data_IF_587797310264
#
_entry.id   IF_587797310264
#
_cell.length_a   1.000
_cell.length_b   1.000
_cell.length_c   1.000
_cell.angle_alpha   90.00
_cell.angle_beta   90.00
_cell.angle_gamma   90.00
#
_symmetry.space_group_name_H-M   'P 1'
#
loop_
_entity.id
_entity.type
_entity.pdbx_description
1 polymer ?
#
# COMPACT_ATOMS: atom_id res chain seq x y z
N UNK A 1 20.55 -12.07 -7.13
CA UNK A 1 19.14 -12.06 -7.72
C UNK A 1 18.05 -12.57 -6.79
N UNK A 2 16.72 -11.88 -6.24
CA UNK A 2 15.77 -12.50 -6.36
C UNK A 2 15.22 -13.69 -6.71
N UNK A 3 14.93 -14.80 -6.22
CA UNK A 3 14.17 -16.05 -7.34
C UNK A 3 13.12 -16.52 -6.24
N UNK A 4 11.78 -16.12 -7.44
CA UNK A 4 10.55 -16.90 -6.99
C UNK A 4 10.59 -18.39 -6.91
N UNK A 5 9.70 -18.19 -5.86
CA UNK A 5 9.06 -20.21 -5.61
C UNK A 5 8.05 -19.91 -5.89
N UNK A 6 7.72 -20.69 -7.34
CA UNK A 6 6.07 -20.58 -7.87
C UNK A 6 5.39 -21.45 -7.17
N UNK A 7 5.73 -22.62 -7.37
CA UNK A 7 4.12 -23.88 -6.19
C UNK A 7 3.57 -23.03 -5.57
N UNK A 8 5.13 -22.77 -4.35
CA UNK A 8 4.72 -22.18 -3.36
C UNK A 8 3.89 -20.78 -2.83
N UNK A 9 4.32 -20.06 -3.92
CA UNK A 9 3.58 -19.04 -4.22
C UNK A 9 1.90 -18.95 -4.39
N UNK A 10 1.74 -19.88 -5.45
CA UNK A 10 0.12 -20.68 -6.27
C UNK A 10 -0.06 -20.98 -4.68
N UNK A 11 -0.06 -21.54 -4.04
CA UNK A 11 -0.44 -22.69 -3.51
C UNK A 11 -0.60 -21.43 -1.83
N UNK A 12 0.01 -20.78 -1.63
CA UNK A 12 -0.40 -19.62 -0.76
C UNK A 12 -1.57 -18.76 -1.00
N UNK A 13 -1.01 -17.91 -2.33
CA UNK A 13 -2.39 -17.38 -2.89
C UNK A 13 -3.47 -17.94 -2.79
N UNK A 14 -3.54 -18.81 -3.38
CA UNK A 14 -4.73 -19.95 -4.04
C UNK A 14 -5.60 -19.99 -2.50
N UNK A 15 -5.07 -20.46 -1.39
CA UNK A 15 -5.29 -20.14 0.18
C UNK A 15 -6.03 -18.88 0.39
N UNK A 16 -5.36 -18.03 0.40
CA UNK A 16 -5.83 -16.46 0.45
C UNK A 16 -6.87 -16.38 -0.22
N UNK A 17 -7.31 -16.48 -1.13
CA UNK A 17 -8.28 -16.40 -2.35
C UNK A 17 -9.70 -17.33 -1.73
N UNK A 18 -9.52 -18.69 -1.48
CA UNK A 18 -10.39 -19.43 -1.05
C UNK A 18 -10.62 -18.78 0.17
N UNK A 19 -9.83 -18.39 1.34
CA UNK A 19 -10.37 -17.76 2.69
C UNK A 19 -11.46 -16.65 2.69
N UNK A 20 -10.52 -15.50 1.47
CA UNK A 20 -11.53 -14.48 1.47
C UNK A 20 -12.72 -14.88 0.76
N UNK A 21 -12.81 -15.39 0.06
CA UNK A 21 -14.33 -16.07 -0.69
C UNK A 21 -15.08 -16.96 0.20
N UNK A 22 -14.89 -17.73 1.25
CA UNK A 22 -15.44 -18.13 2.37
C UNK A 22 -15.59 -17.04 3.14
N UNK A 23 -15.14 -15.63 3.19
CA UNK A 23 -15.42 -15.08 4.57
C UNK A 23 -14.55 -15.22 6.04
N UNK A 24 -13.46 -16.38 5.34
CA UNK A 24 -13.33 -17.13 6.71
C UNK A 24 -11.75 -16.29 7.45
N UNK A 25 -11.36 -16.20 8.56
CA UNK A 25 -10.41 -15.37 9.26
C UNK A 25 -9.19 -14.76 7.97
N UNK A 26 -8.74 -13.97 8.28
CA UNK A 26 -9.05 -12.50 9.07
C UNK A 26 -9.92 -11.38 8.02
N UNK A 27 -10.78 -12.49 7.29
CA UNK A 27 -11.62 -11.36 6.22
C UNK A 27 -13.12 -11.29 6.69
N UNK A 28 -13.28 -12.24 8.19
CA UNK A 28 -14.49 -12.07 8.24
C UNK A 28 -14.59 -10.84 9.62
N UNK A 29 -13.48 -9.97 9.69
CA UNK A 29 -13.75 -8.92 10.49
C UNK A 29 -12.51 -7.91 9.96
N UNK A 30 -12.44 -7.78 9.03
CA UNK A 30 -11.34 -6.98 8.31
C UNK A 30 -12.69 -5.61 7.57
N UNK A 31 -11.81 -4.59 8.21
CA UNK A 31 -12.75 -3.11 7.88
C UNK A 31 -12.02 -2.85 5.97
N UNK A 32 -12.66 -2.20 5.53
CA UNK A 32 -12.31 -1.74 4.09
C UNK A 32 -11.58 -0.22 4.58
N UNK A 33 -10.71 0.11 4.20
CA UNK A 33 -10.26 1.14 4.02
C UNK A 33 -10.80 2.20 3.12
N UNK A 34 -11.03 2.16 1.68
CA UNK A 34 -11.97 2.33 0.88
C UNK A 34 -13.53 1.79 1.01
N UNK A 35 -14.26 2.99 1.34
CA UNK A 35 -15.84 2.38 2.15
C UNK A 35 -16.41 3.92 1.96
N UNK A 36 -17.55 3.43 1.69
CA UNK A 36 -18.90 5.24 1.97
C UNK A 36 -18.48 5.73 3.38
N UNK A 37 -17.86 5.18 4.40
CA UNK A 37 -17.56 5.48 5.36
C UNK A 37 -16.61 6.74 5.83
N UNK A 38 -15.51 6.58 4.34
CA UNK A 38 -14.05 6.61 4.35
C UNK A 38 -14.05 7.90 3.14
N UNK A 39 -15.02 7.83 2.62
CA UNK A 39 -15.31 8.65 1.51
C UNK A 39 -15.78 10.20 1.87
N UNK A 40 -15.54 11.40 1.21
CA UNK A 40 -16.21 12.96 1.75
C UNK A 40 -17.48 12.40 1.72
N UNK A 41 -18.32 13.46 2.64
CA UNK A 41 -19.95 12.97 2.62
C UNK A 41 -20.12 13.96 1.74
N UNK A 42 -19.58 14.57 1.13
CA UNK A 42 -20.67 15.51 -0.20
C UNK A 42 -20.27 15.09 -1.42
N UNK A 43 -19.65 13.85 -2.06
CA UNK A 43 -18.87 13.30 -2.87
C UNK A 43 -20.20 11.94 -2.97
N UNK A 44 -20.44 12.55 -4.40
CA UNK A 44 -21.54 11.67 -5.13
C UNK A 44 -20.69 10.69 -5.41
N UNK A 45 -20.10 8.98 -5.33
CA UNK A 45 -20.09 7.84 -6.04
C UNK A 45 -20.10 7.53 -7.51
N UNK A 46 -19.27 7.43 -8.32
CA UNK A 46 -19.48 6.69 -9.71
C UNK A 46 -19.13 8.09 -10.81
N UNK A 47 -18.24 9.33 -10.16
CA UNK A 47 -18.42 10.26 -11.08
C UNK A 47 -16.97 11.13 -11.28
N UNK A 48 -16.48 11.95 -12.15
CA UNK A 48 -15.35 12.30 -12.24
C UNK A 48 -14.82 13.36 -10.93
N UNK A 49 -15.47 13.46 -9.84
CA UNK A 49 -15.24 14.56 -8.71
C UNK A 49 -14.78 12.48 -8.09
N UNK A 50 -14.99 11.70 -7.77
CA UNK A 50 -14.55 10.70 -6.94
C UNK A 50 -13.18 9.99 -7.82
N UNK A 51 -12.92 10.30 -9.25
CA UNK A 51 -11.48 10.04 -9.53
C UNK A 51 -10.95 10.80 -9.56
N UNK A 52 -11.13 12.24 -9.57
CA UNK A 52 -9.97 12.96 -9.19
C UNK A 52 -9.97 13.20 -7.88
N UNK A 53 -10.98 13.25 -6.67
CA UNK A 53 -10.52 12.64 -4.93
C UNK A 53 -9.42 11.44 -4.73
N UNK A 54 -9.52 10.22 -5.85
CA UNK A 54 -9.45 9.03 -5.97
C UNK A 54 -7.44 9.40 -6.55
N UNK A 55 -7.29 10.18 -7.53
CA UNK A 55 -6.23 10.27 -7.78
C UNK A 55 -5.09 11.20 -6.67
N UNK A 56 -6.14 12.17 -6.39
CA UNK A 56 -5.52 13.03 -4.92
C UNK A 56 -5.02 12.05 -3.79
N UNK A 57 -5.83 11.37 -3.72
CA UNK A 57 -5.58 10.37 -2.10
C UNK A 57 -4.01 9.25 -2.84
N UNK A 58 -3.96 9.03 -4.28
CA UNK A 58 -3.17 7.95 -4.50
C UNK A 58 -1.71 9.66 -4.60
N UNK A 59 -1.97 10.41 -4.89
CA UNK A 59 -0.70 11.97 -4.89
C UNK A 59 -0.11 11.28 -3.44
N UNK A 60 -0.74 11.79 -2.37
CA UNK A 60 -1.01 12.13 -1.37
C UNK A 60 -0.19 10.78 -0.55
N UNK A 61 -0.70 9.53 -0.51
CA UNK A 61 -0.27 8.71 -0.36
C UNK A 61 1.09 8.11 -0.56
N UNK A 62 2.07 8.78 -1.51
CA UNK A 62 3.51 8.56 -1.02
C UNK A 62 4.50 8.45 -0.44
N UNK A 63 5.03 7.21 0.17
CA UNK A 63 5.79 6.24 1.12
C UNK A 63 4.72 5.81 2.10
N UNK A 64 5.72 6.80 3.05
CA UNK A 64 5.32 6.11 4.82
C UNK A 64 3.68 6.50 5.11
N UNK A 65 3.19 6.80 5.14
CA UNK A 65 1.66 7.32 4.91
C UNK A 65 0.95 6.06 5.14
N UNK A 66 -0.03 5.77 6.05
CA UNK A 66 -0.82 4.98 6.11
C UNK A 66 -2.19 5.58 5.70
N UNK A 67 -2.67 4.37 4.89
CA UNK A 67 -3.90 4.28 3.97
C UNK A 67 -5.41 5.05 5.02
N UNK A 68 -5.75 4.97 5.94
CA UNK A 68 -6.24 5.07 6.90
C UNK A 68 -6.84 6.02 7.30
N UNK A 69 -5.01 7.03 7.27
CA UNK A 69 -4.81 8.61 7.51
C UNK A 69 -5.12 9.07 6.22
N UNK A 70 -4.67 8.80 5.64
CA UNK A 70 -4.88 9.59 4.05
C UNK A 70 -6.01 9.89 3.72
N UNK A 71 -7.15 9.06 3.62
CA UNK A 71 -8.64 8.84 3.52
C UNK A 71 -9.26 9.72 4.36
N UNK A 72 -9.70 9.36 5.58
CA UNK A 72 -10.03 10.53 6.46
C UNK A 72 -9.48 11.98 6.26
N UNK A 73 -8.13 12.14 6.57
CA UNK A 73 -7.53 13.88 6.37
C UNK A 73 -7.80 14.08 5.04
N UNK A 74 -7.72 13.50 3.90
CA UNK A 74 -8.07 14.36 3.10
C UNK A 74 -10.06 13.92 2.46
N UNK A 75 -10.51 13.47 3.12
CA UNK A 75 -12.10 13.38 3.11
C UNK A 75 -12.85 14.99 3.65
N UNK A 76 -11.93 14.53 4.97
CA UNK A 76 -12.32 15.80 5.77
C UNK A 76 -11.72 17.91 5.23
N UNK A 77 -10.83 17.14 3.89
CA UNK A 77 -10.07 18.40 3.14
C UNK A 77 -11.12 18.58 2.08
N UNK A 78 -11.42 17.65 1.57
CA UNK A 78 -12.20 17.73 0.76
C UNK A 78 -13.69 18.46 1.30
N UNK A 79 -14.73 17.93 1.87
CA UNK A 79 -15.93 18.37 2.80
C UNK A 79 -15.55 20.02 2.47
N UNK A 80 -14.54 20.48 3.22
CA UNK A 80 -14.28 21.89 3.03
C UNK A 80 -13.85 22.45 2.08
N UNK A 81 -13.16 22.32 1.20
CA UNK A 81 -12.15 22.43 0.34
C UNK A 81 -12.40 21.99 -1.10
N UNK A 82 -13.26 21.60 -1.59
CA UNK A 82 -13.81 20.80 -2.69
C UNK A 82 -12.78 21.41 -3.96
N UNK A 83 -12.92 22.58 -4.42
CA UNK A 83 -11.68 23.59 -5.45
C UNK A 83 -10.75 22.54 -5.15
N UNK A 84 -9.76 22.10 -4.16
CA UNK A 84 -8.56 21.85 -4.27
C UNK A 84 -8.36 20.57 -5.08
N UNK A 85 -9.56 19.67 -5.09
CA UNK A 85 -9.90 18.70 -6.18
C UNK A 85 -10.71 18.71 -7.13
N UNK A 86 -10.71 19.98 -7.79
CA UNK A 86 -11.36 20.41 -9.55
C UNK A 86 -9.55 21.09 -10.38
N UNK A 87 -9.54 20.07 -11.18
CA UNK A 87 -8.05 20.31 -12.08
C UNK A 87 -8.45 21.71 -13.07
N UNK A 88 -9.99 21.85 -12.84
CA UNK A 88 -10.08 23.16 -13.56
C UNK A 88 -9.87 24.89 -12.85
N UNK A 89 -10.13 24.22 -11.67
CA UNK A 89 -10.25 25.41 -10.37
C UNK A 89 -8.65 25.25 -10.21
N UNK A 90 -7.98 24.45 -9.95
CA UNK A 90 -6.50 24.62 -9.74
C UNK A 90 -5.93 25.59 -10.92
N UNK A 91 -6.25 24.87 -12.39
CA UNK A 91 -5.43 25.64 -13.38
C UNK A 91 -5.84 26.67 -13.29
N UNK A 92 -7.15 27.61 -13.32
CA UNK A 92 -7.27 29.01 -13.31
C UNK A 92 -6.70 29.54 -12.32
N UNK A 93 -6.29 29.35 -10.93
CA UNK A 93 -6.01 29.87 -9.78
C UNK A 93 -4.38 29.32 -9.28
N UNK A 94 -3.50 28.71 -9.77
CA UNK A 94 -2.63 27.59 -9.21
C UNK A 94 -1.73 28.18 -8.03
N UNK A 95 -1.76 29.56 -8.38
CA UNK A 95 -0.51 30.28 -6.84
C UNK A 95 -1.71 30.33 -5.59
N UNK A 96 -2.96 30.81 -5.59
CA UNK A 96 -3.96 30.90 -4.69
C UNK A 96 -4.03 29.57 -3.97
N UNK A 97 -4.77 28.59 -5.16
CA UNK A 97 -4.76 27.38 -4.70
C UNK A 97 -3.62 26.13 -4.10
N UNK A 98 -2.30 26.44 -4.44
CA UNK A 98 -0.96 25.81 -3.82
C UNK A 98 -0.54 26.39 -2.30
N UNK A 99 -1.35 28.00 -1.82
CA UNK A 99 -1.10 28.60 -0.42
C UNK A 99 -2.23 27.98 0.46
N UNK A 100 -3.18 27.70 -0.44
CA UNK A 100 -4.45 27.36 0.31
C UNK A 100 -4.13 25.34 0.97
N UNK A 101 -4.10 24.94 -0.08
CA UNK A 101 -3.73 23.73 -0.02
C UNK A 101 -1.99 23.25 1.32
N UNK A 102 -1.42 24.54 0.65
CA UNK A 102 -0.04 24.15 1.85
C UNK A 102 -0.19 24.36 3.16
N UNK A 103 -1.40 25.58 3.49
CA UNK A 103 -2.13 26.19 4.97
C UNK A 103 -2.71 24.57 5.25
N UNK A 104 -3.90 24.30 4.60
CA UNK A 104 -4.57 23.43 5.36
C UNK A 104 -3.66 22.13 5.40
N UNK A 105 -2.98 21.54 4.73
CA UNK A 105 -2.00 20.45 5.15
C UNK A 105 -1.45 20.88 6.39
N UNK A 106 -0.78 22.04 6.69
CA UNK A 106 0.21 22.47 7.74
C UNK A 106 -0.57 22.26 8.87
N UNK A 107 -1.97 22.83 9.12
CA UNK A 107 -2.68 22.88 9.82
C UNK A 107 -3.11 21.39 10.41
N UNK A 108 -3.35 20.61 9.65
CA UNK A 108 -3.78 18.89 9.76
C UNK A 108 -2.43 18.63 10.14
N UNK A 109 -1.29 18.80 10.14
CA UNK A 109 0.07 18.18 10.42
C UNK A 109 0.08 17.43 9.52
N UNK A 110 0.01 17.23 8.19
CA UNK A 110 0.39 16.58 6.97
C UNK A 110 1.89 16.24 6.96
N UNK A 111 2.72 15.75 6.77
CA UNK A 111 4.28 15.45 6.48
C UNK A 111 4.18 15.90 4.73
N UNK A 112 5.59 15.93 4.50
CA UNK A 112 5.99 16.64 2.96
C UNK A 112 5.01 17.58 2.52
N UNK A 113 4.94 18.67 2.79
CA UNK A 113 4.09 19.67 2.83
C UNK A 113 4.21 20.01 1.03
N UNK A 114 5.44 20.42 1.08
CA UNK A 114 5.75 21.47 -0.03
C UNK A 114 6.06 20.11 -1.17
N UNK A 115 6.34 18.75 -0.99
CA UNK A 115 6.48 18.11 -1.79
C UNK A 115 5.14 18.19 -2.72
N UNK A 116 4.04 17.40 -1.44
CA UNK A 116 2.69 17.13 -1.96
C UNK A 116 1.84 18.04 -2.33
N UNK A 117 2.08 19.45 -2.37
CA UNK A 117 2.06 20.72 -2.63
C UNK A 117 2.11 20.65 -4.11
N UNK A 118 3.43 20.47 -4.35
CA UNK A 118 3.88 20.73 -5.30
C UNK A 118 3.39 19.74 -6.76
N UNK A 119 3.71 18.23 -6.36
CA UNK A 119 2.94 17.30 -7.20
C UNK A 119 1.13 17.56 -7.67
N UNK A 120 0.49 17.93 -6.36
CA UNK A 120 -0.87 17.61 -6.46
C UNK A 120 -1.23 19.00 -7.23
N UNK A 121 -0.75 19.98 -7.54
CA UNK A 121 -1.20 21.34 -8.17
C UNK A 121 -0.52 20.96 -9.92
N UNK A 122 0.69 20.62 -9.96
CA UNK A 122 1.58 20.11 -11.28
C UNK A 122 0.70 19.47 -12.11
N UNK A 123 0.33 18.32 -11.37
CA UNK A 123 -0.33 16.79 -11.66
C UNK A 123 -2.22 17.00 -11.81
N UNK A 124 -2.51 18.39 -11.06
CA UNK A 124 -3.93 18.90 -11.90
C UNK A 124 -4.10 19.59 -12.98
N UNK A 125 -2.91 20.76 -12.96
CA UNK A 125 -2.68 21.47 -14.03
C UNK A 125 -3.02 20.67 -15.05
N UNK A 126 -2.10 19.70 -15.56
CA UNK A 126 -1.69 18.75 -16.40
C UNK A 126 -2.49 18.17 -16.67
N UNK A 127 -3.46 17.19 -15.64
CA UNK A 127 -4.82 16.97 -16.06
C UNK A 127 -6.00 17.86 -16.45
N UNK A 128 -6.09 18.84 -16.54
CA UNK A 128 -6.99 19.94 -17.19
C UNK A 128 -6.74 19.81 -18.35
N UNK A 129 -5.08 20.07 -18.50
CA UNK A 129 -4.51 20.55 -19.86
C UNK A 129 -5.04 19.67 -21.13
N UNK A 130 -4.77 18.26 -20.42
CA UNK A 130 -4.23 16.91 -21.33
C UNK A 130 -5.21 15.91 -21.30
N UNK A 131 -6.72 16.27 -20.03
CA UNK A 131 -7.71 15.12 -20.11
C UNK A 131 -8.45 15.41 -19.37
N UNK A 132 -9.39 16.83 -20.28
CA UNK A 132 -10.50 17.39 -19.32
C UNK A 132 -10.59 18.06 -18.27
N UNK A 133 -9.54 17.66 -17.45
CA UNK A 133 -9.88 17.62 -15.74
C UNK A 133 -10.44 16.44 -14.95
N UNK A 134 -10.26 15.15 -15.97
CA UNK A 134 -11.03 14.20 -16.01
C UNK A 134 -10.04 13.06 -15.74
N UNK A 135 -9.74 12.43 -14.33
CA UNK A 135 -9.02 11.23 -13.98
C UNK A 135 -9.56 10.34 -14.71
N UNK A 136 -10.97 10.09 -14.88
CA UNK A 136 -11.40 8.63 -15.59
C UNK A 136 -10.57 8.40 -17.24
N UNK A 137 -10.37 10.01 -18.22
CA UNK A 137 -10.01 9.84 -19.14
C UNK A 137 -8.52 8.93 -19.38
N UNK A 138 -7.68 8.66 -18.27
CA UNK A 138 -6.17 7.86 -18.24
C UNK A 138 -6.71 6.53 -18.36
N UNK A 139 -7.64 5.99 -18.10
CA UNK A 139 -8.15 4.73 -18.38
C UNK A 139 -8.94 4.50 -19.53
N UNK A 140 -9.34 5.19 -20.04
CA UNK A 140 -10.18 5.70 -21.83
C UNK A 140 -8.88 4.12 -22.13
N UNK A 141 -9.46 3.39 -23.12
CA UNK A 141 -8.57 2.13 -23.53
C UNK A 141 -7.21 1.72 -23.09
N UNK A 142 -6.71 1.86 -22.29
CA UNK A 142 -5.52 1.69 -21.75
C UNK A 142 -5.45 0.66 -20.51
N UNK A 143 -4.33 -0.32 -21.08
CA UNK A 143 -3.77 -1.49 -19.97
C UNK A 143 -3.29 -1.10 -19.47
N UNK A 144 -2.82 -1.77 -18.46
CA UNK A 144 -1.53 -1.41 -17.59
C UNK A 144 0.06 -0.50 -17.65
N UNK A 145 0.50 -1.36 -19.34
CA UNK A 145 1.42 -0.92 -19.74
C UNK A 145 1.19 0.93 -20.02
N UNK A 146 -0.27 0.97 -20.49
CA UNK A 146 -0.87 2.39 -21.17
C UNK A 146 -0.19 2.95 -20.07
N UNK A 147 -1.35 2.64 -19.06
CA UNK A 147 -1.40 3.63 -17.79
C UNK A 147 0.34 3.28 -17.17
N UNK A 148 1.07 2.67 -16.88
CA UNK A 148 2.12 2.91 -16.58
C UNK A 148 3.17 4.38 -17.60
N UNK A 149 3.05 4.04 -18.93
CA UNK A 149 3.16 5.28 -19.97
C UNK A 149 2.85 6.94 -19.34
N UNK A 150 0.93 6.77 -19.47
CA UNK A 150 0.67 7.76 -18.75
C UNK A 150 0.60 8.14 -17.73
N UNK A 151 1.16 7.75 -16.29
CA UNK A 151 1.20 8.44 -15.45
C UNK A 151 2.95 8.15 -14.98
N UNK A 152 3.66 7.50 -15.57
CA UNK A 152 5.09 7.29 -14.96
C UNK A 152 6.33 8.48 -16.08
N UNK A 153 6.62 9.81 -15.22
CA UNK A 153 7.86 10.66 -16.36
C UNK A 153 9.01 9.62 -16.80
N UNK A 154 9.22 9.80 -18.37
CA UNK A 154 10.27 8.75 -18.82
C UNK A 154 11.57 10.34 -19.97
N UNK A 155 12.69 10.37 -18.73
CA UNK A 155 13.03 9.68 -17.89
C UNK A 155 12.53 9.92 -16.43
N UNK A 156 12.57 8.38 -15.90
CA UNK A 156 11.88 8.56 -14.81
C UNK A 156 12.31 9.86 -13.76
N UNK A 157 11.27 10.44 -13.06
CA UNK A 157 11.87 11.36 -12.14
C UNK A 157 11.89 12.99 -13.29
N UNK A 158 11.68 13.27 -14.42
CA UNK A 158 11.76 14.03 -15.05
C UNK A 158 10.13 14.88 -15.94
N UNK A 159 9.55 15.08 -14.92
CA UNK A 159 8.14 15.94 -14.68
C UNK A 159 8.57 16.76 -16.31
N UNK A 160 7.65 16.98 -17.30
CA UNK A 160 7.19 17.66 -18.45
C UNK A 160 5.97 18.18 -18.37
N UNK A 161 5.72 19.45 -17.96
CA UNK A 161 4.46 20.16 -17.96
C UNK A 161 3.70 20.26 -19.13
N UNK A 162 4.19 19.86 -20.52
CA UNK A 162 3.91 20.68 -21.84
C UNK A 162 3.77 19.03 -22.65
N UNK A 163 3.84 17.59 -21.82
CA UNK A 163 3.86 17.13 -22.62
C UNK A 163 2.21 15.94 -21.58
N UNK A 164 1.72 15.24 -22.52
CA UNK A 164 0.15 14.75 -22.12
C UNK A 164 0.61 13.62 -20.80
N UNK A 165 2.01 12.90 -20.95
CA UNK A 165 2.38 11.36 -20.46
C UNK A 165 3.34 11.91 -19.29
N UNK A 166 3.22 10.97 -18.10
CA UNK A 166 3.96 10.98 -17.03
C UNK A 166 3.90 12.30 -16.09
N UNK A 167 2.93 12.16 -14.81
CA UNK A 167 2.68 12.85 -13.63
C UNK A 167 3.82 12.92 -12.66
N UNK A 168 3.86 14.06 -12.16
CA UNK A 168 5.27 14.36 -11.01
C UNK A 168 5.07 13.57 -9.95
N UNK A 169 6.29 12.47 -9.46
CA UNK A 169 6.07 11.71 -8.36
C UNK A 169 5.57 10.28 -8.23
N UNK A 170 4.66 9.94 -9.30
CA UNK A 170 3.85 8.27 -10.12
C UNK A 170 5.46 7.62 -10.02
N UNK A 171 4.89 6.15 -9.68
CA UNK A 171 5.91 5.08 -9.53
C UNK A 171 4.54 3.82 -10.08
N UNK A 172 5.57 2.95 -10.54
CA UNK A 172 4.54 1.81 -10.66
C UNK A 172 3.67 1.27 -9.60
N UNK A 173 4.43 1.31 -8.45
CA UNK A 173 3.58 0.98 -7.35
C UNK A 173 2.16 2.03 -7.18
N UNK A 174 2.14 3.13 -7.33
CA UNK A 174 1.02 4.42 -7.48
C UNK A 174 0.43 4.03 -8.48
N UNK A 175 0.70 3.59 -9.64
CA UNK A 175 -0.04 3.27 -10.99
C UNK A 175 -0.77 2.01 -10.64
N UNK A 176 -0.54 1.17 -10.15
CA UNK A 176 -1.50 -0.15 -9.95
C UNK A 176 -2.12 0.08 -8.45
N UNK A 177 -2.29 1.00 -7.52
CA UNK A 177 -2.54 2.35 -6.60
C UNK A 177 -3.98 2.99 -7.17
N UNK A 178 -3.84 3.54 -8.27
CA UNK A 178 -5.31 4.13 -9.01
C UNK A 178 -5.93 3.35 -9.40
N UNK A 179 -5.58 2.63 -10.50
CA UNK A 179 -5.84 1.37 -10.75
C UNK A 179 -6.86 0.61 -10.11
N UNK A 180 -6.29 -0.40 -8.92
CA UNK A 180 -6.79 -0.41 -7.88
C UNK A 180 -8.30 -0.15 -7.35
N UNK A 181 -7.71 1.22 -7.00
CA UNK A 181 -8.88 1.80 -6.59
C UNK A 181 -10.05 2.36 -7.09
N UNK A 182 -9.72 2.77 -8.77
CA UNK A 182 -10.81 3.15 -9.91
C UNK A 182 -11.52 1.51 -10.50
N UNK A 183 -10.79 0.56 -10.36
CA UNK A 183 -11.99 -0.31 -10.13
C UNK A 183 -12.32 -0.66 -9.26
N UNK A 184 -12.40 -0.75 -7.76
CA UNK A 184 -13.07 -0.84 -7.32
C UNK A 184 -13.94 0.08 -7.08
N UNK A 185 -14.35 1.09 -7.35
CA UNK A 185 -14.64 2.44 -7.28
C UNK A 185 -15.94 1.65 -8.47
N UNK A 186 -15.58 1.33 -9.65
CA UNK A 186 -16.47 1.02 -10.62
C UNK A 186 -16.06 1.77 -12.02
N UNK A 187 -14.94 2.86 -11.53
CA UNK A 187 -14.63 3.97 -12.35
C UNK A 187 -13.48 3.60 -13.90
N UNK A 188 -13.26 2.48 -13.49
CA UNK A 188 -12.62 1.87 -14.56
C UNK A 188 -13.05 -0.27 -14.61
N UNK A 189 -12.58 -0.37 -15.70
CA UNK A 189 -12.85 -1.96 -16.26
C UNK A 189 -12.15 -2.70 -15.55
N UNK A 190 -12.47 -3.80 -14.80
CA UNK A 190 -11.36 -4.53 -14.59
C UNK A 190 -10.22 -5.12 -15.53
N UNK A 191 -9.23 -4.96 -15.21
CA UNK A 191 -7.35 -5.50 -16.13
C UNK A 191 -6.90 -6.13 -15.80
N UNK A 192 -6.06 -6.69 -16.48
CA UNK A 192 -4.76 -7.66 -15.81
C UNK A 192 -3.55 -6.49 -15.20
N UNK A 193 -3.66 -6.44 -13.87
CA UNK A 193 -2.68 -5.63 -13.64
C UNK A 193 -1.91 -6.49 -12.40
N UNK A 194 -0.43 -5.81 -11.83
CA UNK A 194 -0.07 -6.28 -10.66
C UNK A 194 -0.69 -5.73 -9.58
N UNK A 195 -0.74 -6.62 -8.27
CA UNK A 195 -0.90 -5.93 -7.09
C UNK A 195 -0.31 -4.65 -6.51
N UNK A 196 -0.52 -3.29 -5.50
CA UNK A 196 0.18 -2.47 -5.26
C UNK A 196 1.00 -3.53 -4.28
N UNK A 197 2.24 -3.02 -4.98
CA UNK A 197 3.13 -3.68 -3.94
C UNK A 197 4.07 -2.56 -3.06
N UNK A 198 2.89 -3.06 -2.19
CA UNK A 198 3.48 -2.14 -1.17
C UNK A 198 4.05 -2.76 0.56
N UNK A 199 4.36 -2.37 1.68
CA UNK A 199 4.86 -3.06 3.16
C UNK A 199 3.67 -4.47 3.08
N UNK A 200 2.82 -4.50 2.80
CA UNK A 200 1.54 -5.60 3.25
C UNK A 200 1.73 -6.35 2.38
N UNK A 201 1.71 -6.47 1.42
CA UNK A 201 1.83 -7.00 0.62
C UNK A 201 3.56 -7.82 0.29
N UNK A 202 4.21 -7.24 0.64
CA UNK A 202 5.36 -7.73 0.57
C UNK A 202 6.09 -9.18 1.94
N UNK A 203 5.40 -8.06 3.26
CA UNK A 203 5.22 -9.08 4.02
C UNK A 203 4.71 -10.15 4.14
N UNK A 204 3.82 -10.39 3.15
CA UNK A 204 3.44 -11.88 3.10
C UNK A 204 3.97 -12.15 2.34
N UNK A 205 4.74 -12.30 1.25
CA UNK A 205 5.77 -12.54 -0.03
C UNK A 205 6.73 -12.96 1.06
N UNK A 206 7.54 -11.95 1.47
CA UNK A 206 8.87 -12.43 2.60
C UNK A 206 8.61 -13.10 3.34
N UNK A 207 7.45 -13.31 4.46
CA UNK A 207 7.28 -14.21 5.55
C UNK A 207 6.93 -15.47 4.91
N UNK A 208 6.47 -16.12 3.81
CA UNK A 208 5.77 -17.30 3.29
C UNK A 208 7.29 -17.67 2.37
N UNK A 209 8.21 -16.75 2.62
CA UNK A 209 9.44 -17.53 1.40
C UNK A 209 9.12 -17.10 0.09
N UNK A 210 8.31 -16.32 -0.43
CA UNK A 210 7.78 -16.71 -1.86
C UNK A 210 8.55 -15.83 -2.53
N UNK A 211 9.37 -15.10 -2.26
CA UNK A 211 10.45 -14.18 -2.93
C UNK A 211 12.08 -14.81 -2.58
N UNK A 212 12.92 -15.46 -2.59
CA UNK A 212 14.35 -15.41 -1.51
C UNK A 212 15.20 -14.14 -2.19
N UNK A 213 15.90 -13.99 -1.34
CA UNK A 213 17.51 -13.93 -2.06
C UNK A 213 18.73 -14.71 -1.35
N UNK A 214 18.75 -15.94 -2.31
CA UNK A 214 19.83 -17.07 -1.82
C UNK A 214 21.11 -15.82 -0.87
N UNK A 215 21.54 -16.53 -0.09
CA UNK A 215 22.87 -16.21 0.77
C UNK A 215 22.97 -14.53 1.10
N UNK A 216 21.89 -13.64 0.98
CA UNK A 216 21.35 -12.67 1.99
C UNK A 216 21.60 -12.81 3.57
N UNK A 217 22.22 -11.84 4.13
CA UNK A 217 22.40 -11.86 5.64
C UNK A 217 20.74 -11.28 6.04
N UNK A 218 21.48 -11.71 7.92
CA UNK A 218 19.86 -11.64 8.37
C UNK A 218 19.57 -10.43 8.67
N UNK A 219 20.47 -9.23 8.07
CA UNK A 219 19.76 -7.61 8.35
C UNK A 219 19.95 -7.61 6.69
N UNK A 220 19.71 -7.65 5.91
CA UNK A 220 19.86 -7.38 4.69
C UNK A 220 18.67 -6.49 4.22
N UNK A 221 18.90 -5.59 3.97
CA UNK A 221 17.52 -4.71 3.18
C UNK A 221 16.74 -5.63 1.83
N UNK A 222 15.59 -6.25 2.06
CA UNK A 222 14.99 -6.87 1.05
C UNK A 222 14.26 -5.15 0.05
N UNK A 223 14.12 -4.03 0.78
CA UNK A 223 13.48 -3.29 0.01
C UNK A 223 14.10 -2.85 -0.99
N UNK A 224 14.32 -3.34 -2.38
CA UNK A 224 14.65 -2.77 -3.62
C UNK A 224 14.00 -2.78 -5.00
N UNK A 225 14.02 -2.18 -5.74
CA UNK A 225 13.36 -1.66 -7.04
C UNK A 225 13.28 -3.42 -7.85
N UNK A 226 14.54 -3.93 -7.61
CA UNK A 226 14.84 -5.33 -8.08
C UNK A 226 13.36 -6.27 -7.67
N UNK A 227 13.65 -6.38 -5.93
CA UNK A 227 12.52 -7.39 -5.18
C UNK A 227 11.02 -6.70 -5.47
N UNK A 228 10.78 -4.98 -5.67
CA UNK A 228 9.45 -5.04 -6.19
C UNK A 228 8.92 -5.31 -7.54
N UNK A 229 9.77 -5.37 -8.77
CA UNK A 229 9.92 -5.84 -9.73
C UNK A 229 9.09 -7.29 -9.84
N UNK A 230 9.92 -7.98 -9.26
CA UNK A 230 10.00 -9.34 -8.88
C UNK A 230 8.47 -10.04 -8.11
N UNK A 231 8.25 -9.02 -7.21
CA UNK A 231 6.54 -9.28 -6.80
C UNK A 231 6.02 -8.68 -8.01
N UNK A 232 5.98 -7.81 -8.17
CA UNK A 232 4.93 -7.22 -9.24
C UNK A 232 4.72 -8.87 -10.33
N UNK A 233 5.23 -9.14 -11.44
CA UNK A 233 5.55 -10.21 -12.13
C UNK A 233 4.71 -11.07 -11.50
N UNK A 234 5.36 -11.77 -9.80
CA UNK A 234 4.97 -12.76 -9.39
C UNK A 234 3.40 -12.84 -9.33
N UNK A 235 2.81 -11.35 -8.68
CA UNK A 235 1.33 -11.18 -8.41
C UNK A 235 0.76 -11.09 -9.87
N UNK A 236 0.86 -10.03 -10.98
CA UNK A 236 0.21 -10.37 -12.09
C UNK A 236 0.07 -11.23 -13.03
N UNK A 237 1.42 -12.43 -13.20
CA UNK A 237 1.02 -13.72 -13.53
C UNK A 237 0.36 -14.57 -12.80
N UNK A 238 0.07 -14.71 -11.50
CA UNK A 238 -0.78 -15.77 -10.98
C UNK A 238 -2.31 -15.16 -11.07
N UNK A 239 -2.34 -13.45 -10.75
CA UNK A 239 -3.90 -13.43 -11.53
C UNK A 239 -3.90 -13.77 -12.73
N UNK A 240 -3.48 -13.47 -13.85
CA UNK A 240 -3.69 -14.16 -14.91
C UNK A 240 -4.05 -15.42 -15.35
N UNK A 241 -2.72 -16.02 -14.99
CA UNK A 241 -2.90 -17.83 -15.08
C UNK A 241 -3.71 -18.44 -13.89
N UNK A 242 -4.33 -18.22 -12.89
CA UNK A 242 -5.69 -18.56 -12.16
C UNK A 242 -7.22 -17.47 -12.51
N UNK A 243 -6.87 -16.34 -13.51
CA UNK A 243 -7.79 -15.77 -13.95
C UNK A 243 -8.77 -15.64 -12.65
N UNK A 244 -7.98 -14.65 -11.44
CA UNK A 244 -8.15 -13.94 -10.27
C UNK A 244 -8.35 -12.49 -10.64
N UNK A 245 -8.97 -11.63 -9.99
CA UNK A 245 -9.55 -10.67 -10.07
C UNK A 245 -8.48 -9.57 -9.15
N UNK A 246 -7.01 -8.70 -10.02
CA UNK A 246 -6.02 -8.74 -8.72
C UNK A 246 -6.93 -7.63 -7.49
N UNK A 247 -8.12 -7.17 -7.78
CA UNK A 247 -8.40 -6.44 -6.11
C UNK A 247 -8.68 -7.24 -5.53
N UNK A 248 -8.95 -8.87 -5.77
CA UNK A 248 -9.04 -9.73 -4.46
C UNK A 248 -7.67 -10.28 -4.05
N UNK A 249 -6.55 -10.32 -4.71
CA UNK A 249 -5.38 -10.75 -4.06
C UNK A 249 -4.97 -9.42 -3.50
N UNK A 250 -4.64 -7.78 -4.08
CA UNK A 250 -4.90 -7.25 -3.22
C UNK A 250 -5.36 -6.65 -1.74
N UNK A 251 -6.64 -7.15 -1.89
CA UNK A 251 -7.46 -7.29 -0.27
C UNK A 251 -7.07 -8.29 0.59
N UNK A 252 -6.62 -9.35 -0.17
CA UNK A 252 -6.33 -10.86 0.36
C UNK A 252 -5.08 -10.40 1.11
N UNK A 253 -3.82 -9.98 0.89
CA UNK A 253 -2.69 -9.55 1.32
C UNK A 253 -2.82 -8.16 2.16
N UNK A 254 -3.25 -7.46 1.77
CA UNK A 254 -3.64 -6.51 2.65
C UNK A 254 -4.03 -6.75 4.11
N UNK A 255 -5.69 -7.11 3.86
CA UNK A 255 -6.15 -7.61 5.23
C UNK A 255 -5.50 -8.53 6.26
N UNK A 256 -4.88 -9.57 5.54
CA UNK A 256 -4.74 -10.64 6.33
C UNK A 256 -2.63 -10.07 7.04
N UNK A 257 -2.03 -9.10 6.14
CA UNK A 257 -1.00 -8.31 7.16
C UNK A 257 -1.32 -7.54 7.89
N UNK A 258 -2.31 -6.39 7.69
CA UNK A 258 -3.17 -5.21 8.50
C UNK A 258 -3.91 -5.71 9.74
N UNK A 259 -4.77 -6.90 9.66
CA UNK A 259 -5.10 -7.45 11.12
C UNK A 259 -4.93 -8.56 11.57
N UNK A 260 -3.94 -9.72 11.19
CA UNK A 260 -3.12 -10.69 11.57
C UNK A 260 -1.98 -10.43 11.88
N UNK A 261 -1.21 -10.73 10.68
CA UNK A 261 0.24 -10.40 10.51
C UNK A 261 0.60 -9.62 11.45
N UNK A 262 0.63 -8.24 11.41
CA UNK A 262 0.78 -7.03 11.90
C UNK A 262 0.64 -7.34 13.76
N UNK A 263 -0.16 -8.31 14.37
CA UNK A 263 -0.21 -8.88 15.65
C UNK A 263 0.59 -9.61 16.03
N UNK A 264 1.46 -10.99 15.96
CA UNK A 264 2.28 -11.21 16.18
C UNK A 264 3.45 -11.12 16.73
N UNK A 265 3.56 -11.71 18.08
CA UNK A 265 4.50 -11.07 18.92
C UNK A 265 5.58 -10.93 18.58
N UNK A 266 6.41 -11.76 17.64
CA UNK A 266 7.63 -11.50 16.90
C UNK A 266 7.60 -10.25 16.11
N UNK A 267 6.22 -9.60 15.68
CA UNK A 267 6.43 -8.58 14.78
C UNK A 267 6.62 -7.04 15.55
N UNK A 268 6.74 -7.12 16.93
CA UNK A 268 7.03 -6.02 17.75
C UNK A 268 8.18 -5.57 17.51
N UNK A 269 8.50 -4.39 17.75
CA UNK A 269 9.33 -3.54 17.86
C UNK A 269 9.75 -2.53 18.94
N UNK A 270 10.78 -2.67 19.41
CA UNK A 270 11.28 -1.62 20.72
C UNK A 270 11.77 -0.47 19.77
N UNK A 271 11.23 0.96 19.66
CA UNK A 271 12.13 1.82 18.90
C UNK A 271 12.39 3.11 19.72
N UNK A 272 13.58 3.56 20.24
CA UNK A 272 14.52 4.42 21.03
C UNK A 272 14.87 5.79 19.86
N UNK A 273 14.18 6.80 20.60
CA UNK A 273 14.23 8.07 19.69
C UNK A 273 14.92 9.16 20.70
N UNK A 274 15.76 9.63 19.78
CA UNK A 274 16.67 10.78 20.78
C UNK A 274 16.11 12.76 20.17
N UNK A 275 16.35 13.38 21.06
CA UNK A 275 16.41 14.80 20.74
C UNK A 275 17.49 15.01 19.84
N UNK A 276 17.57 15.44 18.45
CA UNK A 276 18.71 16.12 17.86
C UNK A 276 18.14 17.39 17.36
N UNK A 277 18.85 18.62 18.14
CA UNK A 277 17.85 20.04 18.15
C UNK A 277 16.76 19.58 18.29
N UNK A 278 15.71 20.44 17.16
CA UNK A 278 14.34 20.70 17.59
C UNK A 278 13.63 19.21 17.44
N UNK A 279 13.87 18.03 17.07
CA UNK A 279 13.74 17.48 15.97
C UNK A 279 13.82 15.96 16.96
N UNK A 280 12.54 15.07 17.21
CA UNK A 280 12.85 13.68 17.94
C UNK A 280 13.16 12.61 16.60
N UNK A 281 14.19 12.20 16.72
CA UNK A 281 14.83 10.92 15.64
C UNK A 281 14.44 9.64 16.51
N UNK A 282 14.09 9.09 15.28
CA UNK A 282 14.63 7.31 15.80
C UNK A 282 16.08 7.25 15.71
N UNK A 283 16.76 6.67 16.76
CA UNK A 283 17.82 6.12 16.59
C UNK A 283 17.96 4.27 16.59
N UNK A 284 17.07 3.77 16.80
CA UNK A 284 17.48 2.35 16.84
C UNK A 284 16.12 1.55 16.89
N UNK A 285 15.62 0.46 15.78
CA UNK A 285 14.55 -0.54 15.73
C UNK A 285 14.66 -1.48 16.61
N UNK A 286 14.72 -2.23 17.69
CA UNK A 286 15.16 -3.24 18.37
C UNK A 286 14.46 -4.24 18.37
N UNK A 287 14.75 -5.28 17.90
CA UNK A 287 13.36 -6.14 17.92
C UNK A 287 13.13 -7.02 19.46
N UNK A 288 12.03 -6.88 19.44
CA UNK A 288 11.04 -7.63 20.35
C UNK A 288 11.82 -8.93 20.80
N UNK A 289 11.91 -9.33 21.80
CA UNK A 289 12.11 -11.21 21.81
C UNK A 289 11.28 -11.59 22.00
N UNK A 290 11.10 -12.84 22.03
CA UNK A 290 9.18 -13.25 22.05
C UNK A 290 9.62 -13.99 23.07
N UNK A 291 8.54 -13.92 24.46
CA UNK A 291 9.11 -14.43 25.93
C UNK A 291 7.60 -15.37 26.10
N UNK A 292 6.61 -15.74 25.02
CA UNK A 292 5.37 -16.33 24.32
C UNK A 292 4.80 -16.13 26.32
N UNK A 293 4.42 -15.05 26.64
CA UNK A 293 3.84 -14.83 27.73
C UNK A 293 2.19 -14.88 27.69
N UNK A 294 1.73 -15.37 28.50
CA UNK A 294 -0.58 -15.38 28.33
C UNK A 294 -0.42 -14.62 27.52
N UNK A 295 -0.23 -13.22 27.49
CA UNK A 295 -0.96 -12.51 26.35
C UNK A 295 -0.27 -13.07 25.17
N UNK A 296 0.60 -13.53 25.22
CA UNK A 296 1.34 -13.50 23.53
C UNK A 296 0.56 -14.61 23.01
N UNK A 297 0.59 -15.85 23.97
CA UNK A 297 -0.56 -17.05 23.55
C UNK A 297 -1.51 -16.54 22.85
N UNK A 298 -2.32 -15.61 23.62
CA UNK A 298 -3.79 -15.75 23.52
C UNK A 298 -3.52 -14.76 21.95
N UNK A 299 -2.29 -13.49 21.86
CA UNK A 299 -2.48 -13.15 20.60
C UNK A 299 -2.24 -14.02 19.93
N UNK A 300 -1.44 -15.04 19.57
CA UNK A 300 -1.25 -15.77 18.88
C UNK A 300 -2.53 -16.97 18.01
N UNK A 301 -3.02 -17.15 19.37
CA UNK A 301 -4.05 -18.13 18.94
C UNK A 301 -5.62 -17.61 18.02
N UNK A 302 -5.51 -15.82 18.69
CA UNK A 302 -6.42 -15.07 17.79
C UNK A 302 -6.36 -14.72 16.78
N UNK A 303 -4.90 -15.09 16.09
CA UNK A 303 -4.67 -14.43 15.44
C UNK A 303 -3.83 -15.50 14.00
N UNK A 304 -2.66 -16.20 14.30
CA UNK A 304 -1.83 -17.09 13.40
C UNK A 304 -2.25 -18.21 13.75
N UNK A 305 -2.92 -18.78 15.14
CA UNK A 305 -3.48 -19.92 14.70
C UNK A 305 -4.59 -20.27 14.29
N UNK A 306 -5.31 -18.79 14.01
CA UNK A 306 -6.27 -18.98 12.75
C UNK A 306 -6.05 -18.68 11.14
N UNK A 307 -5.30 -18.29 11.05
CA UNK A 307 -4.17 -17.86 9.51
C UNK A 307 -4.44 -19.27 8.96
N UNK A 308 -5.24 -18.53 8.14
CA UNK A 308 -4.97 -19.71 6.58
C UNK A 308 -3.94 -20.27 6.14
N UNK A 309 -2.69 -19.40 6.19
CA UNK A 309 -1.34 -19.96 5.45
C UNK A 309 -0.17 -20.00 6.62
N UNK A 310 -0.62 -19.98 8.29
CA UNK A 310 -0.24 -20.31 9.08
C UNK A 310 1.29 -21.51 9.22
N UNK A 311 0.69 -22.68 8.30
CA UNK A 311 2.17 -23.58 7.88
C UNK A 311 3.04 -23.39 6.94
N UNK A 312 3.24 -22.49 5.62
CA UNK A 312 3.92 -21.54 5.21
C UNK A 312 5.01 -20.52 5.47
N UNK A 313 4.20 -20.03 7.33
CA UNK A 313 4.75 -18.54 7.04
C UNK A 313 6.20 -18.98 8.02
N UNK A 314 6.95 -18.67 7.27
CA UNK A 314 8.68 -19.04 8.30
C UNK A 314 9.54 -17.83 8.68
N UNK A 315 9.21 -16.78 8.54
CA UNK A 315 9.76 -15.36 8.90
C UNK A 315 8.90 -14.27 9.91
N UNK A 316 9.82 -13.76 10.08
CA UNK A 316 9.14 -12.87 11.28
C UNK A 316 9.54 -11.07 10.28
N UNK A 317 8.41 -10.30 9.86
CA UNK A 317 8.72 -9.46 8.98
C UNK A 317 7.93 -8.06 9.42
N UNK A 318 8.43 -7.50 10.83
CA UNK A 318 7.70 -6.28 11.16
C UNK A 318 8.40 -4.71 10.69
N UNK A 319 6.88 -4.04 10.79
CA UNK A 319 6.48 -3.10 10.23
C UNK A 319 7.35 -1.49 10.65
N UNK A 320 8.10 -1.92 11.99
CA UNK A 320 8.77 -0.36 12.95
C UNK A 320 10.09 -0.58 11.49
N UNK A 321 10.82 -1.28 10.90
CA UNK A 321 12.02 -0.65 10.23
C UNK A 321 11.40 0.26 8.79
N UNK A 322 10.24 -0.54 8.78
CA UNK A 322 10.03 0.01 6.88
C UNK A 322 9.69 1.17 7.26
N UNK A 323 8.80 1.74 8.48
CA UNK A 323 7.90 2.81 8.78
C UNK A 323 8.87 3.86 9.13
N UNK A 324 9.52 3.51 10.03
CA UNK A 324 11.15 4.18 10.61
C UNK A 324 11.94 4.27 9.82
N UNK A 325 12.81 3.17 9.27
CA UNK A 325 13.87 3.19 8.43
C UNK A 325 13.56 3.12 7.36
N UNK A 326 12.71 3.12 6.65
CA UNK A 326 12.60 2.41 5.07
C UNK A 326 12.79 1.26 4.74
N UNK A 327 13.30 0.12 5.59
CA UNK A 327 14.17 -0.95 5.51
C UNK A 327 12.69 -1.89 5.60
N UNK A 328 13.04 -3.34 4.90
CA UNK A 328 12.47 -4.34 4.57
C UNK A 328 13.39 -5.36 5.10
N UNK A 329 13.18 -6.20 6.44
CA UNK A 329 14.01 -6.97 7.18
C UNK A 329 13.53 -8.23 7.77
N UNK A 330 13.98 -8.96 7.39
CA UNK A 330 13.58 -10.23 8.09
C UNK A 330 14.23 -10.23 9.47
N UNK A 331 13.90 -10.44 10.56
CA UNK A 331 14.10 -10.90 11.57
C UNK A 331 13.70 -12.02 12.37
N UNK A 332 14.62 -13.28 12.00
CA UNK A 332 14.76 -14.71 12.33
C UNK A 332 13.37 -15.28 11.91
N UNK A 333 12.94 -16.57 12.46
CA UNK A 333 11.94 -17.51 11.94
C UNK A 333 10.88 -17.07 13.10
N UNK A 334 9.84 -17.30 12.09
CA UNK A 334 8.77 -17.47 12.90
C UNK A 334 8.08 -18.59 13.86
N UNK A 335 8.39 -18.50 15.32
CA UNK A 335 8.26 -19.19 16.15
C UNK A 335 6.56 -19.46 16.30
N UNK A 336 6.49 -20.38 17.19
CA UNK A 336 5.28 -20.95 17.85
C UNK A 336 4.95 -20.90 19.32
N UNK A 337 3.75 -20.57 19.97
CA UNK A 337 4.14 -21.08 21.51
C UNK A 337 4.14 -22.22 21.83
N UNK A 338 5.48 -22.74 22.38
CA UNK A 338 6.15 -23.84 23.04
C UNK A 338 5.01 -25.13 23.45
N UNK A 339 3.77 -24.53 23.99
CA UNK A 339 2.62 -25.21 24.53
C UNK A 339 2.06 -25.48 23.21
N UNK A 340 1.85 -25.47 22.23
CA UNK A 340 1.34 -25.56 21.49
C UNK A 340 1.89 -27.26 20.83
N UNK A 341 3.53 -26.86 20.83
CA UNK A 341 4.05 -28.38 20.42
C UNK A 341 3.91 -29.71 21.44
N UNK A 342 3.51 -29.40 22.65
CA UNK A 342 3.07 -30.12 23.92
C UNK A 342 1.60 -31.07 23.67
N UNK A 343 1.11 -30.44 22.54
CA UNK A 343 -0.42 -31.21 22.53
C UNK A 343 -0.66 -31.48 21.27
N UNK A 344 0.35 -31.29 20.35
CA UNK A 344 0.19 -31.78 18.83
C UNK A 344 0.67 -33.28 18.54
N UNK A 345 0.93 -34.13 19.30
CA UNK A 345 1.11 -35.62 19.23
C UNK A 345 -0.28 -36.17 20.05
N UNK A 346 -1.26 -36.43 19.26
CA UNK A 346 -2.48 -37.21 18.62
C UNK A 346 -2.92 -37.85 17.60
#
# INVERSE_FOLDING_TARGET
MPVTHWELAYRVFDTLIAALRRHAYPYDVATRVYSKETLPRTLEPGGVEEANFLLAVCCYMRGNIRSDVAFNGLANLYDKHRELFDPKQINCQPLAMARLLEKELTERRFTRIEEVCRQWIDNFIKLDRFWDGDATELFADADYETLCERFICRPVGKFNPNHPDGFRGFREKMVSMVAFYFVKAGLAVPMSMPIPIDFHAMRIIISNGLITIPGAPDDYDLWSEKMSATARELTQRYCRDRGINPTELCDTTWFLSSVACRRHPGNRSIVTKEWQGDRLRTIEVIPWAVRWTKQDIMTYRSTCGRCPIEETCRWLAPSAPHYRLGKLQIRGPRGKPPQLALFGGL
#
